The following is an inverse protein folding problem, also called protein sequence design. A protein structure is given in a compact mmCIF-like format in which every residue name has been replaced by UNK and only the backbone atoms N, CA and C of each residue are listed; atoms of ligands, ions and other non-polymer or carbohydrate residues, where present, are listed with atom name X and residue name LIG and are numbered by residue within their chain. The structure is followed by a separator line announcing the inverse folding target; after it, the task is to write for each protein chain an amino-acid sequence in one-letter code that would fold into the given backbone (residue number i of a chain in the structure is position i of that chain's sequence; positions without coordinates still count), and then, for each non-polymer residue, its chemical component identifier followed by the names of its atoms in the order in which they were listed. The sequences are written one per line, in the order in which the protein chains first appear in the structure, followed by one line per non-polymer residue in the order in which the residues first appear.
data_IF_644280837764
#
_entry.id   IF_644280837764
#
_cell.length_a   1.000
_cell.length_b   1.000
_cell.length_c   1.000
_cell.angle_alpha   90.00
_cell.angle_beta   90.00
_cell.angle_gamma   90.00
#
_symmetry.space_group_name_H-M   'P 1'
#
loop_
_entity.id
_entity.type
_entity.pdbx_description
1 polymer ?
#
# COMPACT_ATOMS: atom_id res chain seq x y z
N UNK A 1 -54.40 24.39 12.26
CA UNK A 1 -53.90 23.47 11.70
C UNK A 1 -53.41 23.49 10.66
N UNK A 2 -52.20 23.92 10.75
CA UNK A 2 -51.59 23.78 9.37
C UNK A 2 -51.16 22.88 9.09
N UNK A 3 -51.84 22.92 7.27
CA UNK A 3 -51.54 21.29 6.88
C UNK A 3 -50.08 21.51 6.06
N UNK A 4 -49.30 20.78 6.38
CA UNK A 4 -48.09 20.72 5.58
C UNK A 4 -48.21 19.85 4.04
N UNK A 5 -49.00 21.14 3.07
CA UNK A 5 -48.55 20.50 1.71
C UNK A 5 -47.06 20.23 1.12
N UNK A 6 -46.60 18.66 1.12
CA UNK A 6 -45.48 18.75 0.64
C UNK A 6 -45.77 19.30 -1.15
N UNK A 7 -44.73 20.02 -1.43
CA UNK A 7 -44.40 20.46 -2.69
C UNK A 7 -43.59 19.34 -3.63
N UNK A 8 -44.40 18.68 -4.43
CA UNK A 8 -44.25 17.41 -5.06
C UNK A 8 -42.92 17.63 -5.98
N UNK A 9 -42.43 18.75 -6.08
CA UNK A 9 -41.68 19.14 -7.11
C UNK A 9 -39.95 18.91 -5.83
N UNK A 10 -40.51 19.02 -4.70
CA UNK A 10 -39.75 18.96 -3.47
C UNK A 10 -38.98 16.99 -3.19
N UNK A 11 -40.21 16.75 -3.26
CA UNK A 11 -39.78 15.33 -2.99
C UNK A 11 -39.42 14.27 -3.97
N UNK A 12 -39.70 14.90 -5.35
CA UNK A 12 -39.11 14.33 -6.78
C UNK A 12 -37.33 14.67 -6.86
N UNK A 13 -37.37 16.24 -6.33
CA UNK A 13 -35.55 16.54 -6.14
C UNK A 13 -34.49 15.69 -4.98
N UNK A 14 -35.20 14.80 -3.78
CA UNK A 14 -35.26 14.22 -2.81
C UNK A 14 -35.06 13.15 -3.66
N UNK A 15 -35.65 11.99 -4.16
CA UNK A 15 -35.54 11.44 -4.69
C UNK A 15 -34.83 11.07 -5.82
N UNK A 16 -34.58 12.04 -6.84
CA UNK A 16 -33.06 12.18 -7.84
C UNK A 16 -31.87 12.26 -7.07
N UNK A 17 -31.89 13.01 -5.88
CA UNK A 17 -30.32 13.15 -5.62
C UNK A 17 -29.98 11.45 -4.71
N UNK A 18 -31.42 11.26 -4.20
CA UNK A 18 -31.06 9.85 -3.70
C UNK A 18 -30.77 8.99 -4.23
N UNK A 19 -31.25 8.76 -5.64
CA UNK A 19 -30.74 7.72 -6.93
C UNK A 19 -29.35 7.97 -7.08
N UNK A 20 -28.78 9.06 -7.22
CA UNK A 20 -27.67 9.51 -7.74
C UNK A 20 -26.44 9.03 -6.55
N UNK A 21 -26.85 9.52 -5.30
CA UNK A 21 -25.96 8.84 -4.56
C UNK A 21 -25.96 7.38 -4.50
N UNK A 22 -26.30 6.30 -5.30
CA UNK A 22 -26.53 5.19 -5.08
C UNK A 22 -25.84 4.65 -6.35
N UNK A 23 -26.01 5.11 -7.49
CA UNK A 23 -25.33 4.71 -8.48
C UNK A 23 -23.72 4.90 -8.15
N UNK A 24 -23.02 5.83 -7.15
CA UNK A 24 -21.88 5.31 -7.37
C UNK A 24 -21.10 3.81 -6.58
N UNK A 25 -21.42 3.29 -7.76
CA UNK A 25 -20.61 1.74 -7.30
C UNK A 25 -19.06 1.92 -8.01
N UNK A 26 -18.45 1.64 -6.39
CA UNK A 26 -16.91 0.93 -7.28
C UNK A 26 -16.83 0.02 -7.39
N UNK A 27 -16.79 -0.95 -8.68
CA UNK A 27 -16.15 -2.12 -9.20
C UNK A 27 -14.84 -2.56 -8.78
N UNK A 28 -14.89 -3.98 -7.90
CA UNK A 28 -13.82 -4.43 -7.91
C UNK A 28 -13.69 -5.01 -9.12
N UNK A 29 -12.26 -4.82 -9.18
CA UNK A 29 -11.81 -5.89 -10.40
C UNK A 29 -10.72 -7.13 -10.42
N UNK A 30 -11.05 -7.62 -10.82
CA UNK A 30 -10.03 -9.31 -10.19
C UNK A 30 -9.41 -9.46 -11.34
N UNK A 31 -7.80 -9.40 -10.75
CA UNK A 31 -6.63 -9.76 -12.16
C UNK A 31 -5.43 -10.60 -11.90
N UNK A 32 -5.38 -11.61 -12.44
CA UNK A 32 -4.15 -12.67 -12.55
C UNK A 32 -2.81 -11.82 -13.08
N UNK A 33 -1.77 -11.58 -12.23
CA UNK A 33 -0.62 -10.78 -12.32
C UNK A 33 0.53 -11.88 -11.41
N UNK A 34 1.32 -11.80 -12.05
CA UNK A 34 2.78 -12.44 -11.20
C UNK A 34 3.30 -11.20 -10.44
N UNK A 35 3.17 -12.00 -8.92
CA UNK A 35 3.51 -11.43 -8.15
C UNK A 35 4.65 -11.83 -7.03
N UNK A 36 5.50 -11.03 -6.67
CA UNK A 36 7.06 -11.12 -6.44
C UNK A 36 7.10 -10.53 -4.95
N UNK A 37 8.00 -10.85 -3.71
CA UNK A 37 8.17 -10.15 -3.19
C UNK A 37 9.84 -9.73 -3.09
N UNK A 38 9.78 -8.14 -2.52
CA UNK A 38 11.06 -7.40 -2.57
C UNK A 38 11.31 -7.05 -0.86
N UNK A 39 12.54 -6.83 -0.63
CA UNK A 39 12.87 -6.35 0.98
C UNK A 39 13.54 -4.88 0.43
N UNK A 40 14.07 -4.07 1.58
CA UNK A 40 14.64 -3.06 1.68
C UNK A 40 16.54 -3.08 1.50
N UNK A 41 17.12 -4.52 1.08
CA UNK A 41 17.88 -4.37 0.69
C UNK A 41 18.31 -3.45 -0.31
N UNK A 42 20.01 -3.61 -0.67
CA UNK A 42 20.22 -3.05 -1.71
C UNK A 42 20.65 -3.91 -2.86
N UNK A 43 20.26 -5.03 -2.60
CA UNK A 43 19.78 -5.84 -4.09
C UNK A 43 18.78 -5.65 -4.76
N UNK A 44 17.29 -5.27 -4.28
CA UNK A 44 16.52 -4.48 -5.06
C UNK A 44 16.14 -3.87 -5.31
N UNK A 45 16.72 -2.41 -4.35
CA UNK A 45 16.41 -1.03 -3.97
C UNK A 45 17.48 -0.43 -4.83
N UNK A 46 18.56 -1.10 -5.76
CA UNK A 46 19.41 -0.31 -6.22
C UNK A 46 20.45 0.72 -5.91
N UNK A 47 21.20 0.09 -4.65
CA UNK A 47 22.29 1.09 -3.58
C UNK A 47 23.44 -0.18 -3.05
N UNK A 48 24.22 0.01 -2.90
CA UNK A 48 25.44 -0.22 -2.57
C UNK A 48 26.43 0.51 -1.33
N UNK A 49 26.75 -0.51 -0.38
CA UNK A 49 27.31 0.35 1.03
C UNK A 49 28.83 -0.33 1.13
N UNK A 50 29.35 0.49 1.00
CA UNK A 50 31.13 0.66 1.04
C UNK A 50 32.27 -0.03 -0.12
N UNK A 51 33.14 0.19 -0.55
CA UNK A 51 33.61 -0.82 -1.00
C UNK A 51 34.34 -1.79 -0.67
N UNK A 52 35.07 -3.02 -0.76
CA UNK A 52 35.49 -4.04 -0.34
C UNK A 52 37.10 -3.56 -0.69
N UNK A 53 37.36 -2.87 -1.43
CA UNK A 53 38.29 -2.25 -1.73
C UNK A 53 38.74 -1.90 -0.35
N UNK A 54 38.27 -0.99 0.15
CA UNK A 54 38.29 -0.78 1.57
C UNK A 54 37.67 -1.35 2.84
N UNK A 55 37.82 -2.63 2.71
CA UNK A 55 37.05 -3.70 4.01
C UNK A 55 35.82 -3.44 4.25
N UNK A 56 35.16 -2.38 3.70
CA UNK A 56 33.36 -1.61 3.83
C UNK A 56 33.71 -1.00 4.96
N UNK A 57 35.47 -0.19 5.37
CA UNK A 57 35.44 0.51 6.71
C UNK A 57 35.20 1.99 5.65
N UNK A 58 35.02 2.31 4.58
CA UNK A 58 34.55 3.78 4.06
C UNK A 58 33.14 4.17 4.69
N UNK A 59 33.34 4.72 5.94
CA UNK A 59 32.70 5.57 6.61
C UNK A 59 31.51 6.61 5.96
N UNK A 60 31.88 7.51 4.94
CA UNK A 60 31.54 8.51 4.05
C UNK A 60 30.79 7.71 2.57
N UNK A 61 30.73 6.78 2.43
CA UNK A 61 30.23 5.97 1.18
C UNK A 61 28.88 4.83 1.87
N UNK A 62 28.21 5.35 2.59
CA UNK A 62 26.76 4.53 3.92
C UNK A 62 26.29 4.03 3.35
N UNK A 63 25.39 4.59 2.11
CA UNK A 63 24.39 4.05 1.23
C UNK A 63 24.13 4.52 -0.36
N UNK A 64 24.98 4.23 -1.79
CA UNK A 64 25.14 5.10 -2.62
C UNK A 64 24.29 4.63 -3.67
N UNK A 65 23.22 5.17 -4.38
CA UNK A 65 22.24 4.78 -5.42
C UNK A 65 23.17 3.85 -6.69
N UNK A 66 23.24 2.98 -7.42
CA UNK A 66 23.56 2.80 -8.67
C UNK A 66 22.35 3.01 -9.82
N UNK A 67 22.56 2.94 -10.82
CA UNK A 67 22.12 3.34 -12.38
C UNK A 67 21.61 4.65 -12.25
N UNK A 68 20.45 5.23 -12.96
CA UNK A 68 20.36 6.38 -13.47
C UNK A 68 20.99 7.66 -12.26
N UNK A 69 20.85 7.29 -11.05
CA UNK A 69 21.04 8.03 -9.52
C UNK A 69 22.53 7.85 -9.33
N UNK A 70 23.43 7.42 -9.79
CA UNK A 70 24.31 6.44 -9.18
C UNK A 70 25.00 7.70 -8.25
N UNK A 71 26.11 7.83 -7.61
CA UNK A 71 26.37 8.75 -6.35
C UNK A 71 26.06 9.64 -5.66
N UNK A 72 24.58 9.43 -5.69
CA UNK A 72 23.54 9.94 -4.50
C UNK A 72 23.00 9.17 -3.79
N UNK A 73 22.90 9.52 -2.13
CA UNK A 73 22.87 8.85 -1.18
C UNK A 73 21.16 8.03 -1.60
N UNK A 74 20.70 7.21 -1.01
CA UNK A 74 19.65 6.21 -0.93
C UNK A 74 19.28 6.94 0.28
N UNK A 75 17.90 6.97 0.08
CA UNK A 75 17.16 7.88 1.18
C UNK A 75 16.33 6.93 1.69
N UNK A 76 16.17 5.40 1.13
CA UNK A 76 15.18 4.51 1.63
C UNK A 76 13.83 4.72 1.45
N UNK A 77 13.35 5.43 0.78
CA UNK A 77 12.36 6.37 0.38
C UNK A 77 11.46 5.61 -0.76
N UNK A 78 10.20 4.96 -0.78
CA UNK A 78 9.80 4.60 -1.85
C UNK A 78 9.86 5.85 -3.18
N UNK A 79 9.02 5.58 -4.44
CA UNK A 79 9.03 6.30 -5.04
C UNK A 79 7.67 7.56 -5.36
N UNK A 80 6.64 6.96 -4.12
CA UNK A 80 6.04 7.88 -3.31
C UNK A 80 6.59 9.13 -2.48
N UNK A 81 7.32 8.67 -2.35
CA UNK A 81 7.98 9.45 -1.05
C UNK A 81 8.09 8.85 0.21
N UNK A 82 7.21 7.47 0.38
CA UNK A 82 6.78 7.15 1.64
C UNK A 82 7.90 6.24 2.45
N UNK A 83 7.27 5.39 3.32
CA UNK A 83 8.79 4.33 3.54
C UNK A 83 7.94 3.37 3.25
N UNK A 84 8.60 1.96 3.43
CA UNK A 84 8.08 0.53 2.86
C UNK A 84 7.74 -0.02 4.38
N UNK A 85 6.29 -0.43 4.14
CA UNK A 85 5.30 -0.92 5.28
C UNK A 85 4.89 -1.89 4.73
N UNK A 86 5.27 -3.14 5.69
CA UNK A 86 4.59 -4.54 5.58
C UNK A 86 3.38 -4.36 6.31
N UNK A 87 2.26 -5.25 5.54
CA UNK A 87 0.98 -5.56 5.58
C UNK A 87 0.89 -6.30 6.99
N UNK A 88 -0.26 -5.57 7.94
CA UNK A 88 -0.71 -6.05 8.80
C UNK A 88 -2.24 -6.80 8.87
N UNK A 89 -2.67 -7.73 8.83
CA UNK A 89 -4.06 -7.85 9.14
C UNK A 89 -5.18 -7.50 10.13
N UNK A 90 -4.03 -7.16 11.53
CA UNK A 90 -4.82 -7.27 12.31
C UNK A 90 -5.34 -7.94 12.89
N UNK A 91 -6.47 -7.39 14.55
CA UNK A 91 -6.75 -8.78 15.39
C UNK A 91 -7.70 -9.22 14.43
N UNK A 92 -8.75 -8.49 14.40
CA UNK A 92 -10.28 -8.89 13.54
C UNK A 92 -10.59 -9.49 12.34
N UNK A 93 -8.99 -9.25 11.42
CA UNK A 93 -9.27 -10.15 9.96
C UNK A 93 -9.50 -11.05 9.63
N UNK A 94 -10.40 -11.42 8.72
CA UNK A 94 -10.54 -13.44 7.98
C UNK A 94 -8.54 -13.69 7.76
N UNK A 95 -8.05 -12.65 7.52
CA UNK A 95 -6.72 -13.51 6.93
C UNK A 95 -5.70 -13.71 8.55
N UNK A 96 -6.00 -13.10 9.96
CA UNK A 96 -5.54 -13.66 10.87
C UNK A 96 -6.02 -15.10 11.65
N UNK A 97 -6.59 -15.75 10.72
CA UNK A 97 -7.66 -17.20 11.16
C UNK A 97 -6.05 -17.96 10.64
N UNK A 98 -5.39 -17.47 9.85
CA UNK A 98 -4.03 -18.74 9.32
C UNK A 98 -2.71 -18.56 9.64
N UNK A 99 -2.51 -17.59 10.59
CA UNK A 99 -1.42 -18.14 11.74
C UNK A 99 -2.34 -17.89 12.82
N UNK A 100 -2.80 -18.77 13.78
CA UNK A 100 -3.50 -18.19 14.95
C UNK A 100 -3.21 -18.45 16.01
N UNK A 101 -0.97 -18.37 16.08
CA UNK A 101 -0.31 -18.66 17.23
C UNK A 101 -0.46 -17.12 17.13
N UNK A 102 -0.42 -16.21 16.49
CA UNK A 102 -0.22 -14.76 16.68
C UNK A 102 -1.30 -14.00 17.25
N UNK A 103 -2.46 -14.56 17.78
CA UNK A 103 -3.49 -13.77 18.65
C UNK A 103 -3.22 -13.39 19.95
N UNK A 104 -2.24 -14.57 20.47
CA UNK A 104 -2.37 -14.11 21.76
C UNK A 104 -0.94 -12.62 22.02
N UNK A 105 -0.01 -12.81 21.20
CA UNK A 105 0.70 -12.07 20.76
C UNK A 105 0.30 -10.29 20.63
N UNK A 106 -0.82 -10.19 19.76
CA UNK A 106 -1.55 -9.33 19.47
C UNK A 106 -2.41 -8.98 20.70
N UNK A 107 -3.23 -9.28 21.35
CA UNK A 107 -3.73 -9.21 22.15
C UNK A 107 -2.99 -8.86 23.51
N UNK A 108 -1.49 -9.07 24.05
CA UNK A 108 -0.51 -8.48 24.56
C UNK A 108 0.17 -7.49 24.40
N UNK A 109 0.13 -6.77 22.89
CA UNK A 109 0.74 -5.96 22.07
C UNK A 109 -0.33 -5.32 21.34
N UNK A 110 -0.89 -4.13 22.30
CA UNK A 110 -2.25 -3.86 21.44
C UNK A 110 -1.81 -2.86 20.59
N UNK A 111 -0.96 -2.05 20.23
CA UNK A 111 0.17 -1.78 18.63
C UNK A 111 -0.37 -2.44 17.90
N UNK A 112 0.06 -3.73 18.17
CA UNK A 112 -0.13 -4.21 16.74
C UNK A 112 -1.61 -4.77 16.24
N UNK A 113 -2.28 -5.06 17.08
CA UNK A 113 -3.80 -4.69 16.90
C UNK A 113 -4.70 -4.70 15.74
N UNK A 114 -3.95 -2.99 15.14
CA UNK A 114 -4.69 -2.38 14.19
C UNK A 114 -4.30 -2.83 12.64
N UNK A 115 -5.58 -2.97 11.84
CA UNK A 115 -5.23 -3.83 10.35
C UNK A 115 -4.11 -2.74 10.01
N UNK A 116 -3.30 -2.35 9.31
CA UNK A 116 -2.66 -1.73 8.20
C UNK A 116 -2.52 -2.18 6.80
N UNK A 117 -2.03 -1.57 5.83
CA UNK A 117 -1.91 -1.91 4.60
C UNK A 117 -0.45 -1.53 4.54
N UNK A 118 -0.21 -2.75 3.51
CA UNK A 118 1.44 -2.54 3.52
C UNK A 118 1.73 -1.76 2.15
N UNK A 119 2.76 -1.69 1.98
CA UNK A 119 3.15 -0.79 0.56
C UNK A 119 3.68 -2.08 -0.73
N UNK A 120 3.57 -1.84 -2.12
CA UNK A 120 3.50 -2.34 -3.00
C UNK A 120 3.95 -1.78 -4.08
N UNK A 121 4.86 -2.03 -4.90
CA UNK A 121 5.30 -1.84 -6.48
C UNK A 121 4.30 -2.38 -7.58
N UNK A 122 4.16 -1.15 -8.23
CA UNK A 122 3.33 -2.01 -9.55
C UNK A 122 3.40 -1.00 -10.50
N UNK A 123 3.35 -1.01 -11.93
CA UNK A 123 3.55 -0.15 -13.16
C UNK A 123 2.46 0.67 -13.06
N UNK A 124 2.91 1.82 -13.12
CA UNK A 124 1.91 2.88 -12.51
C UNK A 124 1.13 3.62 -13.48
N UNK A 125 2.03 3.12 -14.64
CA UNK A 125 0.83 3.32 -16.46
C UNK A 125 -0.08 2.89 -16.24
N UNK A 126 -0.57 1.89 -15.20
CA UNK A 126 -1.70 1.16 -15.29
C UNK A 126 -2.42 1.36 -13.90
N UNK A 127 -1.61 1.16 -12.81
CA UNK A 127 -2.02 1.63 -11.66
C UNK A 127 -1.50 2.91 -10.64
N UNK A 128 -1.61 3.77 -10.87
CA UNK A 128 -1.28 5.23 -10.43
C UNK A 128 -1.41 4.51 -8.98
N UNK A 129 -0.43 5.58 -8.23
CA UNK A 129 0.25 5.39 -6.95
C UNK A 129 -1.39 5.89 -5.93
N UNK A 130 -1.14 5.58 -4.55
CA UNK A 130 -2.40 5.09 -4.06
C UNK A 130 -3.61 3.52 -3.96
N UNK A 131 -3.47 3.17 -5.64
CA UNK A 131 -4.42 2.22 -5.75
C UNK A 131 -4.53 1.18 -4.97
N UNK A 132 -5.73 0.70 -4.16
CA UNK A 132 -5.42 -0.43 -2.99
C UNK A 132 -5.78 -1.50 -3.83
N UNK A 133 -5.31 -3.07 -3.86
CA UNK A 133 -5.40 -4.07 -3.95
C UNK A 133 -5.22 -5.00 -2.53
N UNK A 134 -5.89 -5.96 -2.86
CA UNK A 134 -5.75 -7.55 -1.88
C UNK A 134 -4.70 -8.52 -2.49
N UNK A 135 -4.60 -8.99 -1.92
CA UNK A 135 -3.45 -9.57 -2.75
C UNK A 135 -3.50 -11.09 -1.65
N UNK A 136 -3.79 -11.91 -2.25
CA UNK A 136 -4.41 -13.15 -1.57
C UNK A 136 -3.24 -14.07 -0.72
N UNK A 137 -3.26 -14.14 0.46
CA UNK A 137 -2.12 -14.65 1.08
C UNK A 137 -0.85 -13.66 2.12
N UNK A 138 -1.16 -12.39 1.36
CA UNK A 138 -0.15 -11.11 1.66
C UNK A 138 -0.92 -9.73 2.33
N UNK A 139 -2.18 -9.89 1.88
CA UNK A 139 -3.40 -9.03 2.39
C UNK A 139 -3.24 -7.91 1.54
N UNK A 140 -3.89 -6.44 2.31
CA UNK A 140 -4.33 -5.48 1.74
C UNK A 140 -3.03 -4.51 1.45
N UNK A 141 -2.84 -3.89 -0.01
CA UNK A 141 -1.63 -3.31 0.07
C UNK A 141 -1.81 -2.16 -0.94
N UNK A 142 -1.21 -1.15 -0.72
CA UNK A 142 -1.23 0.42 -1.36
C UNK A 142 0.30 0.68 -2.46
N UNK A 143 -0.69 0.95 -3.74
CA UNK A 143 0.73 1.44 -4.65
C UNK A 143 1.24 2.56 -4.05
N UNK A 144 2.89 2.37 -3.82
CA UNK A 144 3.31 3.59 -3.09
C UNK A 144 4.83 3.25 -3.52
N UNK A 145 5.07 2.34 -4.64
CA UNK A 145 6.75 1.93 -5.36
C UNK A 145 6.21 1.71 -6.77
N UNK A 146 7.46 1.43 -6.87
CA UNK A 146 8.25 1.45 -8.57
C UNK A 146 9.13 0.91 -8.66
N UNK A 147 9.22 -0.33 -9.48
CA UNK A 147 10.60 -1.07 -10.22
C UNK A 147 10.74 -0.86 -12.17
N UNK A 148 11.78 -0.87 -12.10
CA UNK A 148 12.26 -0.87 -13.51
C UNK A 148 11.62 -1.87 -14.52
N UNK A 149 11.60 -3.08 -13.26
CA UNK A 149 11.49 -4.72 -14.03
C UNK A 149 9.79 -4.87 -13.89
N UNK A 150 9.32 -3.98 -13.30
CA UNK A 150 7.63 -4.50 -12.80
C UNK A 150 6.95 -3.76 -14.05
N UNK A 151 5.92 -4.41 -14.92
CA UNK A 151 6.10 -3.69 -16.07
C UNK A 151 4.33 -4.91 -16.43
#
# INVERSE_FOLDING_TARGET
MNSLRARPGLLVLCLAVFSMCIASHSRAEERTMTVTAYDASGKDNGYSRGSWKFLKLDFWNRYVNYGNQKGQRYTGKTASGGRLVEANPGLLSGDSVTPPYMIPLRLLIPWKAPSRMGTIAADTSYYPFGTRMYIPGYGWGVVGDRGGAIK
#
